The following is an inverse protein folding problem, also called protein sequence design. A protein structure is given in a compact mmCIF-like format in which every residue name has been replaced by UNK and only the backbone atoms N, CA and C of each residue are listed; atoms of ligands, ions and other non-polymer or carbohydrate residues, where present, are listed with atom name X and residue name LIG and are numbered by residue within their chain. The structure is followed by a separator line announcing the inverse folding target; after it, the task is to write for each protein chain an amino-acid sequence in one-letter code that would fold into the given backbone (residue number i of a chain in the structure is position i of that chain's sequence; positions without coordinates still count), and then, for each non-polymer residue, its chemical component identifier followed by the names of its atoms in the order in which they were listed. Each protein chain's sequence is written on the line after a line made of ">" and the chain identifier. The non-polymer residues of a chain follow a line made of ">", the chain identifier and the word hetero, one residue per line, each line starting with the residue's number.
data_IF_333137310376
#
_entry.id   IF_333137310376
#
_cell.length_a   1.000
_cell.length_b   1.000
_cell.length_c   1.000
_cell.angle_alpha   90.00
_cell.angle_beta   90.00
_cell.angle_gamma   90.00
#
_symmetry.space_group_name_H-M   'P 1'
#
loop_
_entity.id
_entity.type
_entity.pdbx_description
1 polymer ?
#
# COMPACT_ATOMS: atom_id res chain seq x y z
N UNK A 1 -28.11 -18.22 0.33
CA UNK A 1 -27.59 -17.52 -0.97
C UNK A 1 -28.16 -16.26 -1.21
N UNK A 2 -27.31 -14.94 -0.14
CA UNK A 2 -27.30 -13.57 -0.28
C UNK A 2 -26.78 -12.85 -1.43
N UNK A 3 -26.95 -13.48 -2.73
CA UNK A 3 -26.56 -12.58 -3.94
C UNK A 3 -27.50 -11.14 -4.31
N UNK A 4 -26.60 -10.29 -4.04
CA UNK A 4 -27.12 -8.76 -4.32
C UNK A 4 -26.68 -7.97 -5.45
N UNK A 5 -27.27 -7.54 -6.71
CA UNK A 5 -26.96 -6.32 -7.54
C UNK A 5 -27.91 -5.45 -7.56
N UNK A 6 -26.95 -4.21 -7.17
CA UNK A 6 -27.58 -2.70 -7.10
C UNK A 6 -27.28 -2.14 -8.51
N UNK A 7 -27.92 -1.51 -9.38
CA UNK A 7 -27.39 -1.08 -10.85
C UNK A 7 -27.80 0.44 -10.26
N UNK A 8 -27.04 1.83 -10.45
CA UNK A 8 -27.67 3.03 -10.27
C UNK A 8 -27.10 3.55 -11.80
N UNK A 9 -28.44 4.56 -12.55
CA UNK A 9 -27.62 5.18 -13.84
C UNK A 9 -28.22 6.26 -13.40
N UNK A 10 -27.25 7.53 -14.09
CA UNK A 10 -27.74 8.81 -14.36
C UNK A 10 -27.15 9.40 -15.65
N UNK A 11 -28.37 9.98 -15.63
CA UNK A 11 -28.16 10.62 -17.32
C UNK A 11 -28.29 12.14 -17.15
N UNK A 12 -27.00 13.58 -17.44
CA UNK A 12 -27.28 14.94 -17.30
C UNK A 12 -27.27 15.49 -18.95
N UNK A 13 -28.45 15.61 -19.81
CA UNK A 13 -28.12 15.85 -21.13
C UNK A 13 -27.54 17.22 -21.35
N UNK A 14 -27.91 18.25 -20.55
CA UNK A 14 -27.36 19.68 -20.50
C UNK A 14 -25.68 19.72 -20.19
N UNK A 15 -24.95 18.87 -19.91
CA UNK A 15 -23.34 18.25 -19.84
C UNK A 15 -22.92 17.80 -20.62
N UNK A 16 -23.68 16.86 -21.43
CA UNK A 16 -23.58 15.34 -22.29
C UNK A 16 -22.90 14.82 -21.70
N UNK A 17 -23.00 14.31 -20.45
CA UNK A 17 -22.80 13.46 -19.35
C UNK A 17 -23.77 11.99 -18.92
N UNK A 18 -23.00 11.24 -18.81
CA UNK A 18 -23.84 9.78 -18.35
C UNK A 18 -22.69 8.97 -17.35
N UNK A 19 -23.26 8.76 -15.91
CA UNK A 19 -23.26 7.88 -15.45
C UNK A 19 -23.43 6.76 -14.73
N UNK A 20 -23.30 5.58 -14.78
CA UNK A 20 -23.51 3.78 -14.39
C UNK A 20 -22.89 3.77 -13.43
N UNK A 21 -23.45 2.61 -12.34
CA UNK A 21 -22.75 2.51 -10.63
C UNK A 21 -23.58 1.47 -10.98
N UNK A 22 -22.48 -0.03 -11.01
CA UNK A 22 -22.58 -1.35 -10.59
C UNK A 22 -22.54 -2.00 -9.46
N UNK A 23 -22.62 -2.24 -8.79
CA UNK A 23 -22.40 -3.37 -7.67
C UNK A 23 -22.91 -4.49 -7.18
N UNK A 24 -21.75 -5.45 -7.49
CA UNK A 24 -22.37 -7.06 -7.33
C UNK A 24 -21.92 -7.55 -6.14
N UNK A 25 -22.29 -8.75 -5.39
CA UNK A 25 -22.31 -9.13 -4.37
C UNK A 25 -22.78 -10.25 -4.35
N UNK A 26 -22.03 -11.48 -4.76
CA UNK A 26 -21.65 -12.83 -4.20
C UNK A 26 -21.59 -13.12 -3.46
N UNK A 27 -22.42 -13.97 -2.38
CA UNK A 27 -21.92 -14.96 -1.08
C UNK A 27 -22.10 -16.32 -1.33
N UNK A 28 -21.05 -17.07 -1.81
CA UNK A 28 -21.26 -18.86 -1.63
C UNK A 28 -20.44 -19.34 -0.50
N UNK A 29 -19.32 -19.65 -0.68
CA UNK A 29 -18.10 -20.05 -0.25
C UNK A 29 -17.18 -18.98 0.43
N UNK A 30 -17.01 -18.20 -0.58
CA UNK A 30 -16.19 -17.12 -0.87
C UNK A 30 -16.88 -15.87 -0.86
N UNK A 31 -16.36 -14.61 -0.60
CA UNK A 31 -17.19 -13.15 -0.46
C UNK A 31 -16.69 -12.49 -2.11
N UNK A 32 -17.20 -12.51 -3.54
CA UNK A 32 -17.06 -11.58 -4.11
C UNK A 32 -17.88 -10.19 -3.99
N UNK A 33 -17.14 -9.39 -4.34
CA UNK A 33 -17.81 -7.85 -4.24
C UNK A 33 -17.37 -7.53 -5.68
N UNK A 34 -18.11 -7.07 -6.25
CA UNK A 34 -17.63 -6.34 -7.76
C UNK A 34 -18.30 -4.76 -7.97
N UNK A 35 -17.08 -3.80 -7.93
CA UNK A 35 -18.21 -2.20 -8.09
C UNK A 35 -17.19 -1.60 -9.90
N UNK A 36 -18.11 -1.77 -10.42
CA UNK A 36 -17.53 -1.29 -11.56
C UNK A 36 -18.81 0.34 -11.73
N UNK A 37 -17.56 1.16 -11.71
CA UNK A 37 -18.07 2.77 -11.78
C UNK A 37 -17.56 3.05 -13.61
N UNK A 38 -19.07 3.38 -14.28
CA UNK A 38 -18.59 3.97 -15.95
C UNK A 38 -19.07 5.75 -15.59
N UNK A 39 -18.14 6.67 -16.06
CA UNK A 39 -18.70 8.14 -16.45
C UNK A 39 -18.22 8.00 -17.69
N UNK A 40 -18.98 8.72 -18.55
CA UNK A 40 -18.59 9.22 -20.14
C UNK A 40 -19.13 11.16 -19.49
N UNK A 41 -18.39 12.47 -19.85
CA UNK A 41 -18.48 13.33 -19.72
C UNK A 41 -17.92 13.93 -21.21
N UNK A 42 -18.88 14.35 -21.95
CA UNK A 42 -18.11 15.15 -23.31
C UNK A 42 -17.62 14.17 -23.90
N UNK A 43 -16.04 14.60 -24.05
CA UNK A 43 -14.74 14.03 -24.88
C UNK A 43 -14.29 12.80 -23.70
N UNK A 44 -14.33 12.91 -22.41
CA UNK A 44 -13.81 12.18 -21.81
C UNK A 44 -14.83 10.17 -21.58
N UNK A 45 -14.12 9.28 -21.72
CA UNK A 45 -14.79 8.60 -20.66
C UNK A 45 -13.47 7.78 -19.52
N UNK A 46 -14.44 7.48 -18.65
CA UNK A 46 -13.69 7.04 -17.39
C UNK A 46 -14.77 5.59 -16.75
N UNK A 47 -13.63 4.49 -16.62
CA UNK A 47 -14.26 3.44 -16.57
C UNK A 47 -13.59 2.71 -15.15
N UNK A 48 -13.83 2.62 -13.61
CA UNK A 48 -13.52 2.31 -13.05
C UNK A 48 -13.79 0.44 -12.27
N UNK A 49 -13.09 -0.67 -12.20
CA UNK A 49 -13.88 -1.35 -11.43
C UNK A 49 -12.34 -1.71 -10.52
N UNK A 50 -13.25 -2.37 -9.24
CA UNK A 50 -12.47 -2.54 -8.11
C UNK A 50 -13.64 -3.60 -7.65
N UNK A 51 -12.49 -4.89 -7.55
CA UNK A 51 -12.75 -6.20 -7.30
C UNK A 51 -12.74 -6.59 -5.65
N UNK A 52 -13.28 -7.05 -4.76
CA UNK A 52 -12.91 -7.33 -3.86
C UNK A 52 -13.51 -9.00 -3.68
N UNK A 53 -11.95 -9.86 -3.78
CA UNK A 53 -12.20 -11.36 -3.49
C UNK A 53 -11.54 -11.45 -1.91
N UNK A 54 -12.55 -12.18 -0.67
CA UNK A 54 -12.06 -12.93 0.62
C UNK A 54 -12.42 -14.29 0.31
N UNK A 55 -11.79 -15.00 0.53
CA UNK A 55 -11.73 -16.64 1.17
C UNK A 55 -11.25 -17.13 2.19
N UNK A 56 -11.00 -18.29 2.91
CA UNK A 56 -10.38 -18.58 3.95
C UNK A 56 -9.08 -18.94 4.24
N UNK A 57 -8.25 -18.54 3.06
CA UNK A 57 -7.05 -18.59 2.58
C UNK A 57 -6.56 -17.48 2.05
N UNK A 58 -7.20 -16.36 1.48
CA UNK A 58 -6.58 -15.40 0.73
C UNK A 58 -7.63 -13.60 0.87
N UNK A 59 -7.41 -12.53 0.87
CA UNK A 59 -7.80 -11.48 0.75
C UNK A 59 -7.15 -10.80 -0.78
N UNK A 60 -7.82 -10.85 -1.58
CA UNK A 60 -7.39 -10.11 -3.06
C UNK A 60 -8.15 -8.83 -3.17
N UNK A 61 -7.61 -7.87 -3.70
CA UNK A 61 -8.25 -6.53 -3.72
C UNK A 61 -7.42 -6.15 -5.17
N UNK A 62 -8.67 -5.91 -6.25
CA UNK A 62 -8.15 -5.37 -7.51
C UNK A 62 -8.61 -4.00 -7.72
N UNK A 63 -8.22 -2.90 -8.36
CA UNK A 63 -8.58 -1.91 -8.71
C UNK A 63 -7.91 -1.42 -10.30
N UNK A 64 -8.46 -1.30 -11.11
CA UNK A 64 -8.50 -0.88 -12.50
C UNK A 64 -9.42 0.28 -12.99
N UNK A 65 -8.72 1.35 -13.09
CA UNK A 65 -9.18 2.57 -13.90
C UNK A 65 -8.09 2.66 -15.27
N UNK A 66 -9.41 3.24 -15.82
CA UNK A 66 -9.08 3.42 -17.48
C UNK A 66 -9.66 4.59 -17.40
N UNK A 67 -8.91 6.02 -18.31
CA UNK A 67 -9.07 7.48 -17.84
C UNK A 67 -8.99 7.44 -19.85
N UNK A 68 -9.74 7.98 -20.96
CA UNK A 68 -9.34 8.16 -22.42
C UNK A 68 -9.98 9.70 -22.48
N UNK A 69 -9.67 10.48 -23.24
CA UNK A 69 -9.68 11.63 -23.89
C UNK A 69 -8.97 12.53 -25.13
N UNK A 70 -10.29 12.47 -25.86
CA UNK A 70 -10.07 13.22 -26.86
C UNK A 70 -9.47 14.24 -26.84
N UNK A 71 -7.88 14.76 -27.34
CA UNK A 71 -7.74 15.95 -27.10
C UNK A 71 -7.90 17.02 -28.12
N UNK A 72 -7.61 16.17 -29.29
CA UNK A 72 -8.20 17.36 -30.52
C UNK A 72 -9.25 18.30 -30.66
N UNK A 73 -10.40 17.27 -29.72
CA UNK A 73 -11.67 18.01 -29.58
C UNK A 73 -11.83 19.19 -28.46
N UNK A 74 -10.85 19.05 -27.92
CA UNK A 74 -11.02 19.80 -26.04
C UNK A 74 -9.88 20.90 -26.35
N UNK A 75 -8.76 20.74 -27.19
CA UNK A 75 -7.83 21.80 -27.30
C UNK A 75 -7.93 22.02 -28.94
N UNK A 76 -8.88 23.21 -29.00
CA UNK A 76 -8.20 23.99 -30.43
C UNK A 76 -7.27 24.37 -30.75
N UNK A 77 -6.24 24.28 -31.59
CA UNK A 77 -5.07 24.32 -31.75
C UNK A 77 -4.08 24.30 -30.79
N UNK A 78 -3.31 22.44 -30.56
CA UNK A 78 -2.76 22.02 -30.00
C UNK A 78 -1.34 22.66 -30.43
N UNK A 79 -1.27 22.86 -31.12
CA UNK A 79 0.21 23.27 -31.83
C UNK A 79 0.99 24.72 -31.35
N UNK A 80 0.07 25.61 -31.43
CA UNK A 80 0.03 27.07 -30.97
C UNK A 80 0.22 26.94 -29.15
N UNK A 81 -0.98 25.82 -28.54
CA UNK A 81 -0.32 25.96 -27.49
C UNK A 81 0.95 25.13 -26.85
N UNK A 82 1.70 24.50 -27.68
CA UNK A 82 2.72 23.61 -27.53
C UNK A 82 3.64 24.50 -27.69
N UNK A 83 3.75 25.39 -29.08
CA UNK A 83 4.70 26.28 -29.37
C UNK A 83 4.66 27.24 -27.73
N UNK A 84 3.19 28.05 -27.03
CA UNK A 84 3.25 28.53 -26.11
C UNK A 84 3.78 28.17 -24.77
N UNK A 85 3.81 27.17 -24.83
CA UNK A 85 4.52 25.80 -23.25
C UNK A 85 5.49 25.93 -23.83
N UNK A 86 6.28 25.33 -24.67
CA UNK A 86 7.67 25.71 -24.95
C UNK A 86 8.66 26.81 -25.17
N UNK A 87 7.94 27.95 -25.34
CA UNK A 87 8.40 29.48 -25.15
C UNK A 87 8.47 29.47 -23.29
N UNK A 88 7.59 29.44 -22.76
CA UNK A 88 7.44 29.60 -21.34
C UNK A 88 8.59 29.24 -20.79
N UNK A 89 8.44 27.34 -20.89
CA UNK A 89 9.87 26.69 -20.60
C UNK A 89 11.18 27.18 -20.94
N UNK A 90 11.46 27.82 -21.84
CA UNK A 90 12.54 28.18 -22.72
C UNK A 90 13.02 29.31 -21.89
N UNK A 91 11.68 30.16 -21.42
CA UNK A 91 12.52 31.99 -21.01
C UNK A 91 12.76 31.33 -19.45
N UNK A 92 11.80 30.51 -18.89
CA UNK A 92 12.10 29.77 -17.71
C UNK A 92 13.84 29.53 -16.95
N UNK A 93 13.86 28.64 -18.07
CA UNK A 93 15.00 27.90 -18.64
C UNK A 93 16.39 29.07 -18.87
N UNK A 94 16.05 30.20 -19.08
CA UNK A 94 16.99 31.18 -19.57
C UNK A 94 17.12 32.04 -18.59
N UNK A 95 15.98 32.43 -17.57
CA UNK A 95 15.93 33.33 -16.53
C UNK A 95 17.61 33.44 -16.23
N UNK A 96 18.32 34.61 -15.85
CA UNK A 96 19.39 34.78 -15.27
C UNK A 96 19.19 34.60 -13.75
N UNK A 97 20.28 33.51 -12.83
CA UNK A 97 20.12 33.59 -11.39
C UNK A 97 20.56 34.36 -10.76
N UNK A 98 20.04 35.33 -10.13
CA UNK A 98 20.37 36.35 -9.21
C UNK A 98 21.85 35.71 -8.47
N UNK A 99 22.50 37.62 -9.38
CA UNK A 99 24.29 37.60 -8.42
C UNK A 99 24.90 36.64 -9.47
N UNK A 100 24.60 35.93 -10.33
CA UNK A 100 25.35 34.95 -11.11
C UNK A 100 25.43 35.39 -12.57
N UNK A 101 26.68 35.14 -13.50
CA UNK A 101 26.27 35.04 -15.15
C UNK A 101 25.93 33.82 -15.60
N UNK A 102 25.33 33.21 -14.98
CA UNK A 102 24.40 31.84 -15.11
C UNK A 102 23.32 31.79 -15.50
N UNK A 103 22.62 31.24 -16.07
CA UNK A 103 21.07 31.08 -16.76
C UNK A 103 20.84 29.62 -15.74
N UNK A 104 19.45 29.87 -15.66
CA UNK A 104 18.93 28.75 -15.03
C UNK A 104 19.37 27.78 -15.73
N UNK A 105 19.37 27.18 -16.83
CA UNK A 105 19.46 25.98 -17.77
C UNK A 105 20.65 25.49 -17.40
N UNK A 106 21.81 26.57 -17.24
CA UNK A 106 23.10 26.35 -16.68
C UNK A 106 23.19 25.51 -15.76
N UNK A 107 22.69 25.96 -14.24
CA UNK A 107 22.23 25.06 -13.10
C UNK A 107 21.85 23.88 -13.24
N UNK A 108 20.93 23.80 -14.13
CA UNK A 108 20.20 22.20 -13.97
C UNK A 108 21.14 21.37 -15.08
N UNK A 109 21.37 21.89 -15.96
CA UNK A 109 22.64 21.08 -16.57
C UNK A 109 23.84 20.64 -15.42
N UNK A 110 24.62 21.33 -14.93
CA UNK A 110 25.73 21.13 -14.26
C UNK A 110 25.44 20.21 -13.22
N UNK A 111 23.76 20.53 -12.51
CA UNK A 111 23.27 19.89 -11.34
C UNK A 111 22.89 18.15 -11.99
N UNK A 112 22.82 17.96 -13.37
CA UNK A 112 22.45 16.62 -13.50
C UNK A 112 24.32 16.39 -14.03
N UNK A 113 25.18 16.96 -14.54
CA UNK A 113 26.63 16.66 -14.78
C UNK A 113 27.01 16.27 -13.20
N UNK A 114 27.18 17.21 -11.95
CA UNK A 114 27.43 16.42 -11.38
C UNK A 114 26.89 15.26 -10.62
N UNK A 115 25.72 15.08 -10.73
CA UNK A 115 25.05 14.11 -10.24
C UNK A 115 25.09 12.98 -10.64
N UNK A 116 25.70 13.22 -11.96
CA UNK A 116 26.45 11.76 -12.59
C UNK A 116 27.42 11.58 -12.60
N UNK A 117 28.09 12.15 -12.02
CA UNK A 117 29.51 11.85 -11.38
C UNK A 117 29.21 11.31 -10.12
N UNK A 118 28.18 11.70 -9.46
CA UNK A 118 28.21 10.97 -7.75
C UNK A 118 27.70 9.91 -7.94
N UNK A 119 26.75 9.42 -8.94
CA UNK A 119 26.34 8.24 -10.07
C UNK A 119 27.03 7.04 -10.19
N UNK A 120 28.41 7.54 -10.40
CA UNK A 120 29.67 6.68 -10.98
C UNK A 120 30.20 5.83 -9.59
N UNK A 121 30.01 7.03 -8.72
CA UNK A 121 31.24 6.16 -7.95
C UNK A 121 29.79 5.59 -6.45
N UNK A 122 28.95 5.29 -7.25
CA UNK A 122 28.13 4.80 -6.12
C UNK A 122 27.49 3.84 -6.78
N UNK A 123 27.93 3.55 -8.52
CA UNK A 123 27.85 2.21 -8.92
C UNK A 123 29.19 1.79 -8.87
N UNK A 124 30.04 2.24 -8.51
CA UNK A 124 31.47 0.76 -8.37
C UNK A 124 30.74 -0.07 -6.83
N UNK A 125 30.21 0.23 -6.10
CA UNK A 125 29.62 -0.17 -4.95
C UNK A 125 27.98 -0.90 -4.81
N UNK A 126 27.33 -0.13 -5.72
CA UNK A 126 25.98 -0.92 -6.79
C UNK A 126 25.89 -0.97 -7.88
N UNK A 127 26.08 -2.26 -8.77
CA UNK A 127 26.42 -2.47 -10.29
C UNK A 127 24.63 -2.03 -10.94
N UNK A 128 23.94 -2.22 -9.83
CA UNK A 128 22.19 -1.89 -10.65
C UNK A 128 21.95 -0.30 -10.46
N UNK A 129 23.22 0.24 -10.37
CA UNK A 129 22.83 2.09 -10.44
C UNK A 129 23.22 2.26 -11.74
N UNK A 130 23.86 1.37 -12.91
CA UNK A 130 24.60 1.61 -13.87
C UNK A 130 23.47 1.86 -15.19
N UNK A 131 22.28 1.45 -15.06
CA UNK A 131 21.39 1.62 -15.68
C UNK A 131 20.41 2.78 -15.67
N UNK A 132 20.80 3.44 -14.92
CA UNK A 132 20.02 4.66 -14.65
C UNK A 132 21.40 6.09 -15.34
N UNK A 133 22.78 5.74 -15.63
CA UNK A 133 23.68 6.34 -16.11
C UNK A 133 23.16 6.77 -17.83
N UNK A 134 22.79 6.19 -18.62
CA UNK A 134 22.64 5.83 -19.84
C UNK A 134 21.27 6.67 -20.55
N UNK A 135 20.52 7.41 -19.30
CA UNK A 135 19.36 8.13 -19.82
C UNK A 135 19.49 9.60 -19.08
N UNK A 136 20.45 10.27 -19.11
CA UNK A 136 20.52 11.76 -18.60
C UNK A 136 21.03 12.66 -19.71
N UNK A 137 20.07 13.50 -20.63
CA UNK A 137 21.06 14.41 -21.77
C UNK A 137 19.89 15.64 -21.26
N UNK A 138 20.33 16.85 -22.31
CA UNK A 138 19.68 18.25 -21.77
C UNK A 138 18.54 18.16 -22.85
N UNK A 139 18.85 17.24 -24.12
CA UNK A 139 17.74 16.97 -25.38
C UNK A 139 16.41 16.35 -24.84
N UNK A 140 16.61 15.97 -24.05
CA UNK A 140 15.42 15.60 -22.88
C UNK A 140 14.45 16.73 -22.54
N UNK A 141 14.76 18.48 -22.67
CA UNK A 141 13.83 18.95 -22.00
C UNK A 141 12.90 19.77 -23.24
N UNK A 142 13.01 18.88 -24.50
CA UNK A 142 12.37 19.46 -25.34
C UNK A 142 10.80 18.26 -25.12
N UNK A 143 9.85 19.25 -25.09
CA UNK A 143 8.05 18.74 -24.72
C UNK A 143 8.13 17.73 -25.88
N UNK A 144 7.65 16.52 -25.68
CA UNK A 144 6.93 15.58 -26.91
C UNK A 144 6.14 16.13 -27.42
N UNK A 145 5.50 15.58 -28.79
CA UNK A 145 4.35 15.78 -29.33
C UNK A 145 2.89 15.05 -28.55
N UNK A 146 2.43 16.04 -28.44
CA UNK A 146 0.84 15.70 -27.60
C UNK A 146 -0.01 14.88 -28.72
N UNK A 147 0.10 13.69 -28.22
CA UNK A 147 -0.70 12.74 -28.73
C UNK A 147 -2.15 12.94 -28.94
N UNK A 148 -3.11 12.42 -30.00
CA UNK A 148 -4.28 12.50 -30.95
C UNK A 148 -5.59 12.38 -29.52
N UNK A 149 -5.23 11.20 -28.90
CA UNK A 149 -5.85 10.54 -27.27
C UNK A 149 -4.91 10.46 -26.10
N UNK A 150 -5.24 10.95 -25.46
CA UNK A 150 -4.92 10.98 -23.95
C UNK A 150 -5.26 9.88 -23.28
N UNK A 151 -4.81 8.49 -22.85
CA UNK A 151 -5.45 7.92 -21.55
C UNK A 151 -4.14 7.33 -20.90
N UNK A 152 -4.70 7.15 -19.82
CA UNK A 152 -4.58 6.77 -18.51
C UNK A 152 -5.20 5.69 -17.53
N UNK A 153 -4.59 4.76 -18.09
CA UNK A 153 -4.81 3.14 -17.13
C UNK A 153 -4.01 3.23 -15.91
N UNK A 154 -4.46 2.76 -14.68
CA UNK A 154 -4.27 2.04 -13.87
C UNK A 154 -4.46 1.11 -12.87
N UNK A 155 -3.57 0.16 -12.97
CA UNK A 155 -4.22 -1.26 -12.63
C UNK A 155 -3.09 -1.75 -11.09
N UNK A 156 -4.12 -2.21 -10.08
CA UNK A 156 -3.34 -2.29 -8.92
C UNK A 156 -4.13 -3.33 -8.20
N UNK A 157 -3.12 -4.42 -7.58
CA UNK A 157 -3.55 -5.31 -7.18
C UNK A 157 -3.03 -5.84 -5.79
N UNK A 158 -3.65 -6.13 -4.74
CA UNK A 158 -2.91 -6.85 -3.64
C UNK A 158 -3.65 -7.71 -2.97
N UNK A 159 -2.59 -8.61 -2.50
CA UNK A 159 -3.11 -9.86 -2.23
C UNK A 159 -2.14 -10.07 -0.91
N UNK A 160 -3.13 -10.80 -0.18
CA UNK A 160 -2.67 -11.14 1.29
C UNK A 160 -3.38 -12.84 1.03
N UNK A 161 -1.92 -13.80 1.67
CA UNK A 161 -2.14 -14.94 1.80
C UNK A 161 -2.09 -15.23 3.28
N UNK A 162 -2.99 -15.75 4.08
CA UNK A 162 -3.12 -16.43 5.18
C UNK A 162 -2.16 -17.57 5.47
N UNK A 163 -1.60 -17.91 6.75
CA UNK A 163 -0.80 -18.54 7.17
C UNK A 163 -1.65 -19.99 8.21
N UNK A 164 -1.38 -20.88 8.16
CA UNK A 164 -2.42 -21.71 9.18
C UNK A 164 -1.38 -22.79 9.85
N UNK A 165 -0.30 -22.18 9.72
CA UNK A 165 0.45 -22.08 11.05
C UNK A 165 0.85 -21.78 12.05
N UNK A 166 1.04 -22.47 13.39
CA UNK A 166 0.59 -21.51 14.46
C UNK A 166 1.62 -21.05 15.26
N UNK A 167 2.67 -20.23 16.17
CA UNK A 167 4.04 -20.36 17.07
C UNK A 167 2.93 -20.38 18.16
N UNK A 168 3.28 -21.86 19.03
CA UNK A 168 3.06 -21.77 20.47
C UNK A 168 4.25 -20.81 21.16
N UNK A 169 3.97 -19.38 21.79
CA UNK A 169 4.70 -18.81 22.92
C UNK A 169 4.31 -18.85 24.47
N UNK A 170 5.24 -19.47 25.02
CA UNK A 170 4.77 -19.81 26.26
C UNK A 170 5.83 -18.71 27.21
N UNK A 171 4.60 -17.91 27.56
CA UNK A 171 4.91 -16.73 28.48
C UNK A 171 4.81 -17.40 30.13
N UNK A 172 5.54 -17.02 30.79
CA UNK A 172 6.39 -17.42 32.19
C UNK A 172 4.86 -16.31 32.83
N UNK A 173 4.25 -17.25 33.78
CA UNK A 173 3.80 -16.37 34.65
C UNK A 173 4.33 -15.68 35.98
N UNK A 174 4.11 -14.34 36.14
CA UNK A 174 4.80 -13.94 37.72
C UNK A 174 3.89 -15.16 38.91
N UNK A 175 4.79 -15.30 39.40
CA UNK A 175 4.75 -16.75 40.53
C UNK A 175 4.04 -18.00 40.34
N UNK A 176 4.38 -18.17 38.80
CA UNK A 176 4.02 -19.26 37.74
C UNK A 176 4.59 -20.81 38.64
N UNK A 177 3.71 -22.05 39.06
CA UNK A 177 4.27 -22.91 39.56
C UNK A 177 3.72 -22.36 41.36
N UNK A 178 3.72 -21.28 41.86
CA UNK A 178 3.63 -21.37 43.45
C UNK A 178 2.31 -21.72 43.87
N UNK A 179 1.58 -22.45 44.93
CA UNK A 179 0.65 -22.93 45.56
C UNK A 179 -0.18 -21.45 46.43
N UNK A 180 -0.99 -21.79 46.32
CA UNK A 180 -1.48 -20.90 47.86
C UNK A 180 -1.01 -21.00 49.05
N UNK A 181 -0.42 -21.61 49.43
CA UNK A 181 0.30 -21.77 51.06
C UNK A 181 1.05 -21.37 50.67
N UNK A 182 2.52 -21.33 49.88
CA UNK A 182 3.27 -20.80 49.69
C UNK A 182 3.59 -18.92 49.10
N UNK A 183 1.86 -18.73 48.58
CA UNK A 183 1.54 -17.36 48.50
C UNK A 183 1.61 -16.16 49.73
N UNK A 184 1.41 -17.27 50.80
CA UNK A 184 0.55 -16.57 52.09
C UNK A 184 -0.58 -16.46 52.02
N UNK A 185 -1.51 -16.91 51.07
CA UNK A 185 -2.67 -16.76 50.68
C UNK A 185 -3.57 -17.20 52.23
N UNK A 186 -4.44 -16.98 53.05
CA UNK A 186 -5.22 -17.17 54.29
C UNK A 186 -6.21 -18.78 53.70
N UNK A 187 -6.18 -19.37 54.53
CA UNK A 187 -7.03 -20.91 53.76
C UNK A 187 -8.54 -20.46 54.45
N UNK A 188 -8.90 -19.11 55.11
CA UNK A 188 -10.64 -18.89 55.42
C UNK A 188 -10.03 -17.26 55.44
N UNK A 189 -11.28 -16.94 54.66
CA UNK A 189 -11.81 -15.56 54.90
C UNK A 189 -12.92 -15.28 55.62
N UNK A 190 -12.74 -14.26 56.56
CA UNK A 190 -13.20 -14.17 58.11
C UNK A 190 -14.24 -12.60 57.50
N UNK A 191 -15.41 -13.04 57.31
CA UNK A 191 -16.00 -11.69 57.26
C UNK A 191 -16.51 -11.24 58.52
N UNK A 192 -15.75 -9.96 59.20
CA UNK A 192 -16.67 -9.98 60.51
C UNK A 192 -18.30 -9.33 60.39
N UNK A 193 -18.66 -9.34 61.54
CA UNK A 193 -20.02 -7.99 61.66
C UNK A 193 -20.14 -6.79 61.11
N UNK A 194 -20.99 -6.71 59.55
CA UNK A 194 -20.90 -5.31 59.50
C UNK A 194 -22.56 -4.97 59.63
N UNK A 195 -22.81 -4.35 60.69
CA UNK A 195 -23.78 -3.25 60.95
C UNK A 195 -24.01 -1.99 61.06
N UNK A 196 -24.59 -1.88 59.98
CA UNK A 196 -24.86 -0.58 59.31
C UNK A 196 -26.31 0.16 59.57
N UNK A 197 -27.10 0.64 60.61
CA UNK A 197 -28.16 0.70 60.75
C UNK A 197 -28.77 1.99 59.72
N UNK A 198 -27.69 3.29 59.49
CA UNK A 198 -27.96 4.02 58.51
C UNK A 198 -28.24 3.56 57.12
N UNK A 199 -28.54 2.56 57.16
CA UNK A 199 -28.52 2.25 55.72
C UNK A 199 -29.54 0.95 55.38
N UNK A 200 -29.83 0.43 56.85
CA UNK A 200 -30.17 -0.91 56.86
C UNK A 200 -29.46 -1.74 56.42
N UNK A 201 -27.98 -2.01 56.48
CA UNK A 201 -27.08 -3.16 56.02
C UNK A 201 -26.53 -4.16 57.23
N UNK A 202 -27.08 -5.47 57.58
CA UNK A 202 -26.68 -6.11 58.40
C UNK A 202 -26.31 -7.53 57.73
N UNK A 203 -24.91 -7.48 58.10
CA UNK A 203 -24.26 -8.29 57.49
C UNK A 203 -23.55 -9.42 58.43
N UNK A 204 -24.10 -11.06 58.47
CA UNK A 204 -23.21 -11.73 59.73
C UNK A 204 -22.47 -11.85 59.72
N UNK A 205 -21.48 -12.57 60.67
CA UNK A 205 -20.09 -12.34 60.82
C UNK A 205 -20.38 -14.13 60.36
N UNK A 206 -19.56 -14.26 59.23
CA UNK A 206 -19.13 -15.44 58.54
C UNK A 206 -18.39 -15.98 57.82
N UNK A 207 -17.43 -16.88 58.26
CA UNK A 207 -16.01 -17.70 57.61
C UNK A 207 -16.36 -18.61 56.17
N UNK A 208 -15.40 -17.97 55.22
CA UNK A 208 -15.80 -18.89 54.08
C UNK A 208 -14.40 -19.31 53.64
N UNK A 209 -14.20 -21.06 53.83
CA UNK A 209 -12.78 -21.81 53.09
C UNK A 209 -12.86 -21.40 51.60
N UNK A 210 -11.34 -20.56 51.46
CA UNK A 210 -11.15 -20.84 50.20
C UNK A 210 -10.33 -21.55 49.76
N UNK A 211 -10.75 -22.19 48.73
CA UNK A 211 -10.34 -22.99 47.80
C UNK A 211 -8.59 -23.28 47.63
N UNK A 212 -7.69 -24.03 47.64
CA UNK A 212 -6.57 -24.30 47.31
C UNK A 212 -6.08 -23.79 46.11
N UNK A 213 -5.66 -23.41 45.20
CA UNK A 213 -5.12 -22.98 43.67
C UNK A 213 -3.39 -23.12 43.27
N UNK A 214 -3.32 -23.45 42.66
CA UNK A 214 -2.19 -23.09 41.92
C UNK A 214 -1.45 -22.38 40.79
N UNK A 215 -0.76 -21.56 40.53
CA UNK A 215 -0.67 -20.72 39.73
C UNK A 215 -0.38 -21.63 38.69
N UNK A 216 -0.51 -21.40 37.22
CA UNK A 216 0.21 -22.59 36.36
C UNK A 216 1.45 -21.57 36.20
N UNK A 217 2.81 -22.80 35.80
CA UNK A 217 3.86 -21.80 35.25
C UNK A 217 4.06 -20.66 34.13
N UNK A 218 3.54 -21.56 33.49
CA UNK A 218 3.66 -20.89 32.07
C UNK A 218 1.68 -21.00 31.54
N UNK A 219 1.52 -19.69 30.13
CA UNK A 219 0.26 -19.36 29.60
C UNK A 219 1.28 -19.86 28.35
N UNK A 220 0.25 -20.89 27.85
CA UNK A 220 0.76 -20.97 26.16
C UNK A 220 -0.24 -20.54 25.25
N UNK A 221 0.37 -19.34 24.46
CA UNK A 221 -0.52 -18.77 23.61
C UNK A 221 -0.12 -19.18 21.74
N UNK A 222 -1.09 -19.41 21.28
CA UNK A 222 -0.86 -19.91 19.90
C UNK A 222 -1.43 -18.77 18.92
N UNK A 223 -0.36 -18.20 18.59
CA UNK A 223 -0.40 -17.07 17.22
C UNK A 223 -0.36 -17.36 15.62
N UNK A 224 -0.97 -17.10 15.12
CA UNK A 224 -0.54 -17.39 13.79
C UNK A 224 0.51 -16.57 13.07
N UNK A 225 1.21 -17.62 12.32
CA UNK A 225 1.95 -17.39 11.54
C UNK A 225 1.85 -15.95 10.83
N UNK A 226 3.05 -15.39 9.98
CA UNK A 226 3.03 -14.31 9.23
C UNK A 226 2.32 -15.22 7.85
N UNK A 227 1.58 -14.68 7.25
CA UNK A 227 1.10 -14.85 5.79
C UNK A 227 1.94 -14.00 4.50
N UNK A 228 1.69 -14.28 3.41
CA UNK A 228 2.04 -13.69 2.08
C UNK A 228 1.62 -12.67 1.84
N UNK A 229 2.07 -11.25 1.88
CA UNK A 229 1.34 -10.34 1.38
C UNK A 229 2.19 -9.48 0.30
N UNK A 230 1.65 -9.43 -1.00
CA UNK A 230 2.02 -9.07 -2.30
C UNK A 230 1.14 -7.44 -2.97
N UNK A 231 1.69 -6.67 -3.24
CA UNK A 231 1.05 -5.42 -3.64
C UNK A 231 1.77 -5.35 -5.49
N UNK A 232 0.88 -5.16 -6.63
CA UNK A 232 1.40 -4.91 -7.67
C UNK A 232 0.73 -3.56 -8.07
N UNK A 233 1.36 -2.39 -8.66
CA UNK A 233 0.54 -1.01 -9.04
C UNK A 233 1.17 -0.82 -10.51
N UNK A 234 0.69 -1.03 -11.52
CA UNK A 234 1.28 -0.88 -13.13
C UNK A 234 0.05 0.84 -13.25
N UNK A 235 0.79 1.45 -14.10
CA UNK A 235 -0.01 3.17 -14.18
C UNK A 235 0.83 3.17 -15.64
N UNK A 236 0.04 3.41 -16.76
CA UNK A 236 0.24 3.28 -17.79
C UNK A 236 -0.34 4.56 -18.86
N UNK A 237 1.00 5.43 -19.52
CA UNK A 237 -0.11 6.90 -20.42
C UNK A 237 0.62 7.10 -21.49
N UNK A 238 0.25 7.83 -21.93
CA UNK A 238 1.02 8.15 -23.27
C UNK A 238 2.56 8.42 -23.01
N UNK A 239 2.85 9.26 -21.97
CA UNK A 239 4.03 9.90 -21.84
C UNK A 239 4.88 9.02 -20.51
N UNK A 240 3.95 8.64 -19.38
CA UNK A 240 4.68 7.65 -18.92
C UNK A 240 4.16 6.47 -18.84
N UNK A 241 5.17 5.20 -18.13
CA UNK A 241 4.58 4.11 -17.62
C UNK A 241 5.87 3.67 -16.56
N UNK A 242 4.67 3.03 -15.59
CA UNK A 242 5.47 2.67 -14.18
C UNK A 242 4.68 1.38 -13.52
N UNK A 243 5.70 0.56 -13.18
CA UNK A 243 5.40 -0.79 -12.73
C UNK A 243 5.84 -0.72 -11.02
N UNK A 244 5.22 -1.10 -10.32
CA UNK A 244 5.53 -1.27 -8.91
C UNK A 244 5.40 -2.65 -8.20
N UNK A 245 5.72 -3.47 -7.67
CA UNK A 245 5.91 -4.46 -7.14
C UNK A 245 6.60 -4.79 -5.98
N UNK A 246 5.60 -5.09 -4.85
CA UNK A 246 6.39 -5.51 -3.41
C UNK A 246 5.74 -6.55 -3.11
N UNK A 247 6.16 -7.62 -2.21
CA UNK A 247 6.06 -8.94 -1.52
C UNK A 247 7.04 -8.83 -0.63
N UNK A 248 6.10 -9.66 0.65
CA UNK A 248 6.85 -9.92 1.69
C UNK A 248 5.66 -10.97 2.44
N UNK A 249 6.58 -11.87 2.98
CA UNK A 249 5.74 -12.58 3.99
C UNK A 249 6.53 -14.06 4.02
N UNK A 250 6.04 -14.62 4.95
CA UNK A 250 6.54 -16.32 5.00
C UNK A 250 6.99 -16.98 3.62
N UNK A 251 7.79 -17.60 3.79
CA UNK A 251 8.49 -18.79 2.31
C UNK A 251 9.06 -19.98 2.83
N UNK A 252 8.57 -20.23 4.11
CA UNK A 252 9.44 -21.65 5.24
C UNK A 252 8.60 -22.87 3.77
N UNK A 253 9.75 -23.39 3.41
CA UNK A 253 9.70 -24.77 2.87
C UNK A 253 10.36 -25.76 4.27
N UNK A 254 11.32 -25.61 4.31
CA UNK A 254 12.01 -26.34 5.48
C UNK A 254 12.29 -25.93 7.19
N UNK A 255 12.80 -24.56 6.69
CA UNK A 255 13.55 -23.38 7.91
C UNK A 255 12.47 -22.40 7.90
N UNK A 256 12.13 -21.31 9.13
CA UNK A 256 11.33 -20.71 9.48
C UNK A 256 12.23 -18.71 8.60
N UNK A 257 11.85 -18.58 7.21
CA UNK A 257 12.34 -17.91 6.43
C UNK A 257 11.28 -16.67 5.55
N UNK A 258 11.68 -15.76 5.90
CA UNK A 258 10.79 -14.34 5.52
C UNK A 258 11.62 -13.85 4.30
N UNK A 259 10.92 -13.73 3.04
CA UNK A 259 11.37 -13.12 1.86
C UNK A 259 10.61 -11.93 1.76
N UNK A 260 11.33 -10.92 1.52
CA UNK A 260 11.12 -9.50 1.24
C UNK A 260 11.49 -9.26 -0.21
N UNK A 261 10.76 -8.78 -1.04
CA UNK A 261 11.22 -8.69 -2.52
C UNK A 261 10.27 -7.23 -3.03
N UNK A 262 10.89 -6.47 -3.86
CA UNK A 262 10.77 -5.31 -4.48
C UNK A 262 10.97 -5.16 -5.76
N UNK A 263 10.26 -4.65 -6.93
CA UNK A 263 10.42 -4.29 -8.34
C UNK A 263 9.43 -2.93 -8.58
N UNK A 264 10.50 -1.71 -8.67
CA UNK A 264 9.68 -0.47 -9.58
C UNK A 264 10.76 -0.47 -10.97
N UNK A 265 9.67 -0.16 -12.15
CA UNK A 265 10.61 -0.03 -13.28
C UNK A 265 9.46 1.60 -13.66
N UNK A 266 10.03 2.58 -14.16
CA UNK A 266 9.89 3.70 -14.62
C UNK A 266 10.24 3.84 -15.90
N UNK A 267 9.07 4.01 -16.78
CA UNK A 267 9.64 4.62 -18.67
C UNK A 267 8.45 5.80 -18.94
N UNK A 268 10.18 6.49 -19.71
CA UNK A 268 9.04 7.71 -20.07
C UNK A 268 9.96 7.89 -21.41
N UNK A 269 9.62 8.75 -22.13
CA UNK A 269 10.35 9.32 -23.51
C UNK A 269 11.68 10.76 -22.66
N UNK A 270 11.15 10.76 -21.47
CA UNK A 270 11.94 11.83 -20.59
C UNK A 270 13.22 10.26 -20.24
N UNK A 271 14.00 10.39 -20.55
CA UNK A 271 15.56 9.57 -20.26
C UNK A 271 15.52 9.39 -19.03
N UNK A 272 15.42 11.37 -18.18
CA UNK A 272 16.05 11.44 -16.79
C UNK A 272 15.05 10.76 -15.94
N UNK A 273 13.34 10.33 -16.29
CA UNK A 273 12.55 9.84 -15.55
C UNK A 273 12.19 8.58 -15.40
N UNK A 274 13.35 7.53 -16.48
CA UNK A 274 13.33 6.06 -16.53
C UNK A 274 14.51 5.80 -15.85
N UNK A 275 13.89 4.83 -14.68
CA UNK A 275 14.32 4.01 -13.74
C UNK A 275 13.73 2.45 -13.44
N UNK A 276 15.26 1.61 -13.23
CA UNK A 276 14.61 0.25 -12.60
C UNK A 276 15.24 -0.18 -11.57
N UNK A 277 13.90 -0.56 -10.55
CA UNK A 277 15.37 -0.81 -9.46
C UNK A 277 14.43 -2.25 -8.87
N UNK A 278 15.72 -3.12 -8.50
CA UNK A 278 14.94 -4.36 -7.77
C UNK A 278 16.24 -5.02 -6.62
N UNK A 279 15.27 -5.18 -5.87
CA UNK A 279 16.04 -5.88 -4.62
C UNK A 279 14.89 -6.93 -3.96
N UNK A 280 16.01 -7.60 -3.34
CA UNK A 280 15.38 -9.25 -2.59
C UNK A 280 16.30 -9.32 -1.28
N UNK A 281 15.46 -9.90 -0.10
CA UNK A 281 16.52 -10.29 0.78
C UNK A 281 15.47 -10.85 1.42
N UNK A 282 16.09 -11.99 2.03
CA UNK A 282 16.22 -12.83 3.16
C UNK A 282 16.13 -12.37 4.86
N UNK A 283 15.15 -12.73 5.26
CA UNK A 283 15.61 -12.60 6.91
C UNK A 283 15.03 -14.20 7.46
N UNK A 284 16.33 -14.81 8.27
CA UNK A 284 15.99 -15.60 9.10
C UNK A 284 15.37 -15.84 10.50
N UNK A 285 14.79 -16.56 11.03
CA UNK A 285 14.33 -16.14 12.60
C UNK A 285 15.26 -16.92 13.10
N UNK A 286 15.98 -16.66 13.77
CA UNK A 286 16.46 -17.70 14.52
C UNK A 286 15.73 -17.57 16.19
N UNK A 287 15.53 -18.71 16.02
CA UNK A 287 14.66 -19.09 17.83
C UNK A 287 16.02 -19.53 18.81
N UNK A 288 16.09 -18.39 19.88
CA UNK A 288 17.27 -18.52 20.37
C UNK A 288 16.48 -19.02 22.06
#
# INVERSE_FOLDING_TARGET
>A
MNDGMLQLQMVVPSLKADASLTANLKKDEDMVMDLETIMHLSEISYQQKASLKYDNDKFEVELKSDLNSETQKMIPNVEAHRRQLQQLVDEILDQRVAKTDMKLRHIITKGIEAGNIWLDKLTAHIPTLAKLRSKRSLSDLALPALPEKLFLQSDTLFRYQFNKDKMAISLPLPLGGKKSEELNVPNSLSVPLIDLPQIGLYIPPRAYQLPRFTIPPSLDLSLPLLGLAAASTKISSNFYSWEGSISGGNNTADVPSYTAQFRATAQSPFSLLSYKLEGKKLFFCQVT
#
